data_IF_785436835819
#
_entry.id   IF_785436835819
#
_cell.length_a   1.000
_cell.length_b   1.000
_cell.length_c   1.000
_cell.angle_alpha   90.00
_cell.angle_beta   90.00
_cell.angle_gamma   90.00
#
_symmetry.space_group_name_H-M   'P 1'
#
loop_
_entity.id
_entity.type
_entity.pdbx_description
1 polymer ?
#
# COMPACT_ATOMS: atom_id res chain seq x y z
N UNK A 1 11.05 13.34 -1.77
CA UNK A 1 10.66 12.09 -1.67
C UNK A 1 12.56 11.76 -1.96
N UNK A 2 12.12 10.69 -1.36
CA UNK A 2 13.99 10.18 -1.02
C UNK A 2 13.72 8.68 -1.57
N UNK A 3 12.45 8.12 -1.40
CA UNK A 3 12.73 6.60 -1.16
C UNK A 3 10.97 6.27 -1.92
N UNK A 4 10.90 4.99 -2.93
CA UNK A 4 9.92 4.74 -3.04
C UNK A 4 9.53 3.60 -2.21
N UNK A 5 8.92 2.60 -1.54
CA UNK A 5 8.66 1.56 -1.24
C UNK A 5 7.34 1.28 -2.43
N UNK A 6 7.72 -0.12 -3.13
CA UNK A 6 6.82 -0.95 -3.59
C UNK A 6 6.03 -1.75 -3.42
N UNK A 7 4.74 -2.35 -3.25
CA UNK A 7 3.92 -3.73 -2.03
C UNK A 7 3.52 -4.11 -3.51
N UNK A 8 3.92 -4.94 -3.67
CA UNK A 8 2.78 -6.08 -4.31
C UNK A 8 1.87 -6.68 -3.80
N UNK A 9 0.59 -6.71 -4.32
CA UNK A 9 -0.52 -7.08 -3.31
C UNK A 9 -1.61 -7.73 -3.68
N UNK A 10 -1.59 -9.11 -3.61
CA UNK A 10 -2.49 -10.70 -4.38
C UNK A 10 -2.68 -10.87 -3.32
N UNK A 11 -4.01 -10.86 -2.36
CA UNK A 11 -4.96 -11.80 -1.70
C UNK A 11 -3.98 -11.66 -0.63
N UNK A 12 -3.86 -10.49 0.27
CA UNK A 12 -3.00 -10.31 1.51
C UNK A 12 -3.91 -9.97 2.49
N UNK A 13 -5.33 -9.39 3.10
CA UNK A 13 -6.12 -8.95 3.47
C UNK A 13 -5.85 -9.10 4.89
N UNK A 14 -5.40 -10.47 5.84
CA UNK A 14 -5.20 -10.27 6.83
C UNK A 14 -3.54 -9.42 7.59
N UNK A 15 -2.97 -9.35 6.55
CA UNK A 15 -1.77 -8.64 6.73
C UNK A 15 -1.69 -7.38 6.20
N UNK A 16 -1.89 -6.87 4.96
CA UNK A 16 -1.78 -5.72 4.53
C UNK A 16 -1.78 -4.76 5.12
N UNK A 17 -2.95 -4.62 6.70
CA UNK A 17 -3.06 -3.24 7.85
C UNK A 17 -1.51 -3.08 8.25
N UNK A 18 -1.18 -4.07 8.90
CA UNK A 18 -0.28 -4.19 9.73
C UNK A 18 1.39 -3.91 9.17
N UNK A 19 1.14 -4.35 7.70
CA UNK A 19 2.39 -3.86 6.83
C UNK A 19 2.64 -2.67 6.28
N UNK A 20 1.31 -2.07 6.14
CA UNK A 20 0.98 -0.72 5.64
C UNK A 20 1.44 0.34 7.36
N UNK A 21 1.23 -0.33 8.18
CA UNK A 21 0.95 0.77 9.31
C UNK A 21 2.75 0.47 9.49
N UNK A 22 3.45 -0.37 9.79
CA UNK A 22 4.66 -0.62 9.97
C UNK A 22 5.46 0.19 9.06
N UNK A 23 5.19 0.61 7.57
CA UNK A 23 6.55 1.22 6.79
C UNK A 23 5.73 2.35 6.86
N UNK A 24 4.61 3.02 7.64
CA UNK A 24 4.35 4.64 8.01
C UNK A 24 5.02 4.84 9.51
N UNK A 25 5.53 3.97 10.05
CA UNK A 25 5.94 3.78 11.42
C UNK A 25 7.71 4.20 11.56
N UNK A 26 7.68 4.79 10.63
CA UNK A 26 9.52 5.02 10.10
C UNK A 26 9.95 6.65 11.09
N UNK A 27 11.79 7.16 11.12
CA UNK A 27 11.55 7.80 11.48
C UNK A 27 12.58 8.83 10.66
N UNK A 28 11.51 8.71 9.32
CA UNK A 28 11.23 9.75 7.90
C UNK A 28 10.26 10.28 7.78
N UNK A 29 10.47 11.77 7.59
CA UNK A 29 8.75 12.00 7.62
C UNK A 29 8.32 11.67 6.42
N UNK A 30 6.92 11.63 5.98
CA UNK A 30 6.37 10.95 5.59
C UNK A 30 5.79 11.59 4.16
N UNK A 31 6.60 13.18 3.94
CA UNK A 31 6.88 13.69 2.63
C UNK A 31 8.13 13.44 1.55
N UNK A 32 9.16 12.47 2.77
CA UNK A 32 10.00 12.39 2.27
C UNK A 32 10.41 10.92 1.51
N UNK A 33 8.81 9.65 1.35
CA UNK A 33 8.93 8.52 0.85
C UNK A 33 7.52 8.33 0.10
N UNK A 34 7.23 7.19 -0.40
CA UNK A 34 6.22 7.23 -0.70
C UNK A 34 5.60 5.64 -1.08
N UNK A 35 4.48 5.27 -0.96
CA UNK A 35 4.17 3.87 -0.86
C UNK A 35 3.42 3.52 -2.28
N UNK A 36 3.82 2.75 -3.20
CA UNK A 36 3.05 2.41 -4.30
C UNK A 36 3.21 1.03 -4.28
N UNK A 37 1.36 0.99 -3.63
CA UNK A 37 0.50 -0.35 -3.91
C UNK A 37 0.25 -0.82 -4.84
N UNK A 38 0.54 -1.66 -5.53
CA UNK A 38 0.36 -2.39 -6.99
C UNK A 38 -0.45 -3.70 -6.57
N UNK A 39 -2.04 -3.63 -6.61
CA UNK A 39 -2.99 -4.37 -6.06
C UNK A 39 -3.02 -4.60 -7.52
N UNK A 40 -2.45 -6.63 -7.46
CA UNK A 40 -2.45 -7.57 -8.88
C UNK A 40 -4.01 -8.42 -8.82
N UNK A 41 -4.97 -7.52 -8.98
CA UNK A 41 -6.25 -7.98 -8.85
C UNK A 41 -6.93 -9.11 -8.26
N UNK A 42 -6.47 -8.63 -6.97
CA UNK A 42 -6.87 -8.81 -5.31
C UNK A 42 -8.44 -9.64 -5.86
N UNK A 43 -9.27 -10.74 -5.28
CA UNK A 43 -10.75 -10.70 -4.93
C UNK A 43 -11.35 -10.77 -3.60
N UNK A 44 -9.87 -10.50 -2.66
CA UNK A 44 -10.72 -10.38 -1.03
C UNK A 44 -10.38 -8.60 -1.18
N UNK A 45 -10.75 -8.41 0.74
CA UNK A 45 -10.37 -7.28 0.57
C UNK A 45 -9.09 -6.14 0.63
N UNK A 46 -8.70 -6.83 0.13
CA UNK A 46 -7.39 -5.89 0.01
C UNK A 46 -6.79 -4.40 -0.47
N UNK A 47 -7.87 -4.29 -2.02
CA UNK A 47 -8.18 -3.11 -2.17
C UNK A 47 -9.17 -2.32 -1.85
N UNK A 48 -9.90 -2.93 -0.37
CA UNK A 48 -10.70 -2.13 0.47
C UNK A 48 -9.90 -1.78 1.20
N UNK A 49 -9.17 -2.29 1.70
CA UNK A 49 -7.99 -2.00 3.10
C UNK A 49 -6.97 -0.67 2.32
N UNK A 50 -6.56 -1.16 1.22
CA UNK A 50 -6.01 0.41 0.52
C UNK A 50 -6.56 1.07 0.47
N UNK A 51 -7.75 1.53 0.27
CA UNK A 51 -8.09 2.51 -0.44
C UNK A 51 -9.07 3.17 0.89
N UNK A 52 -8.87 2.37 2.27
CA UNK A 52 -9.35 3.19 3.75
C UNK A 52 -8.21 3.69 4.06
N UNK A 53 -6.45 3.22 4.38
CA UNK A 53 -5.61 3.40 4.19
C UNK A 53 -4.82 4.36 3.17
N UNK A 54 -5.23 4.91 2.24
CA UNK A 54 -4.86 6.30 1.09
C UNK A 54 -5.62 7.54 1.62
N UNK A 55 -7.06 7.36 2.44
CA UNK A 55 -7.43 8.25 3.02
C UNK A 55 -6.65 9.20 4.52
N UNK A 56 -5.97 7.71 5.05
CA UNK A 56 -5.59 8.08 6.18
C UNK A 56 -4.53 9.09 6.48
N UNK A 57 -3.40 8.25 4.99
CA UNK A 57 -1.84 8.33 4.56
C UNK A 57 -1.83 9.10 3.57
N UNK A 58 -1.22 10.02 3.27
CA UNK A 58 -1.20 10.79 1.38
C UNK A 58 0.19 10.90 1.17
N UNK A 59 1.18 9.85 1.35
CA UNK A 59 1.79 9.32 0.73
C UNK A 59 1.43 7.83 -0.11
N UNK A 60 0.08 7.41 -0.25
CA UNK A 60 -0.06 5.94 -0.72
C UNK A 60 -0.31 6.67 -2.11
N UNK A 61 -0.10 5.53 -2.64
CA UNK A 61 -0.36 5.51 -4.27
C UNK A 61 -0.75 4.45 -4.41
N UNK A 62 -2.21 3.87 -5.27
CA UNK A 62 -2.67 2.84 -5.02
C UNK A 62 -2.83 2.61 -6.83
N UNK A 63 -2.41 1.89 -7.48
CA UNK A 63 -2.08 1.19 -8.86
C UNK A 63 -2.58 -0.22 -8.57
N UNK A 64 -4.14 -0.61 -9.19
CA UNK A 64 -4.86 -1.74 -10.21
C UNK A 64 -4.69 -2.10 -11.25
N UNK A 65 -4.52 -3.25 -11.68
CA UNK A 65 -4.16 -4.13 -12.45
C UNK A 65 -5.19 -5.32 -12.45
N UNK A 66 -5.53 -6.47 -13.66
CA UNK A 66 -5.88 -7.64 -13.59
C UNK A 66 -4.75 -8.44 -13.47
N UNK A 67 -4.88 -9.40 -12.77
CA UNK A 67 -3.56 -10.39 -12.15
C UNK A 67 -3.07 -10.52 -13.19
N UNK A 68 -1.37 -10.55 -13.08
CA UNK A 68 -0.22 -11.09 -14.02
C UNK A 68 0.90 -11.52 -13.28
N UNK A 69 1.22 -11.35 -12.01
CA UNK A 69 1.95 -12.30 -11.01
C UNK A 69 2.78 -11.38 -10.56
#
# INVERSE_FOLDING_TARGET
MKYSLILPVYNVEDYLGKCIESCEDQEIPSDEYEIIAVNDGSTDTSLQILQELSKKYNNIKIISQSNKG
#
